data_IF_665983085026
#
_entry.id   IF_665983085026
#
_cell.length_a   1.000
_cell.length_b   1.000
_cell.length_c   1.000
_cell.angle_alpha   90.00
_cell.angle_beta   90.00
_cell.angle_gamma   90.00
#
_symmetry.space_group_name_H-M   'P 1'
#
loop_
_entity.id
_entity.type
_entity.pdbx_description
1 polymer ?
#
# COMPACT_ATOMS: atom_id res chain seq x y z
N UNK A 1 7.29 -6.98 26.72
CA UNK A 1 8.13 -5.52 26.73
C UNK A 1 8.43 -5.30 25.49
N UNK A 2 9.31 -6.24 25.05
CA UNK A 2 10.02 -5.87 24.00
C UNK A 2 9.67 -5.59 22.23
N UNK A 3 8.32 -5.76 22.38
CA UNK A 3 7.22 -5.79 21.19
C UNK A 3 6.51 -4.48 21.05
N UNK A 4 6.90 -3.44 22.44
CA UNK A 4 5.85 -2.08 22.24
C UNK A 4 7.34 -1.13 22.00
N UNK A 5 8.43 -1.68 22.19
CA UNK A 5 9.96 -0.43 22.24
C UNK A 5 10.05 -0.41 20.76
N UNK A 6 9.71 -1.74 20.02
CA UNK A 6 10.05 -1.99 18.55
C UNK A 6 9.13 -0.98 17.42
N UNK A 7 7.57 -0.75 18.25
CA UNK A 7 7.02 0.27 17.63
C UNK A 7 7.08 1.45 17.79
N UNK A 8 7.62 2.26 18.58
CA UNK A 8 8.14 3.36 18.67
C UNK A 8 9.00 4.08 17.31
N UNK A 9 9.64 3.15 16.82
CA UNK A 9 10.16 3.49 15.43
C UNK A 9 8.93 4.26 14.42
N UNK A 10 7.75 3.61 14.12
CA UNK A 10 6.75 3.98 13.93
C UNK A 10 6.64 5.10 14.14
N UNK A 11 6.30 5.52 15.29
CA UNK A 11 6.21 7.00 15.89
C UNK A 11 7.01 7.72 15.40
N UNK A 12 8.29 7.54 16.13
CA UNK A 12 9.56 8.80 15.95
C UNK A 12 9.94 8.57 14.43
N UNK A 13 9.87 7.86 13.20
CA UNK A 13 9.80 8.23 12.36
C UNK A 13 8.45 8.62 11.29
N UNK A 14 7.45 8.44 11.86
CA UNK A 14 5.91 9.51 11.73
C UNK A 14 6.33 10.36 12.58
N UNK A 15 6.68 10.75 13.40
CA UNK A 15 6.53 12.53 13.80
C UNK A 15 8.17 12.73 12.61
N UNK A 16 9.37 12.74 12.79
CA UNK A 16 10.32 13.14 11.38
C UNK A 16 9.58 13.57 10.17
N UNK A 17 9.20 12.27 9.66
CA UNK A 17 8.48 12.96 8.45
C UNK A 17 7.44 13.75 8.42
N UNK A 18 6.65 13.67 9.45
CA UNK A 18 5.78 15.01 9.38
C UNK A 18 6.66 16.76 9.66
N UNK A 19 7.61 16.31 10.37
CA UNK A 19 8.76 17.74 10.74
C UNK A 19 8.84 18.24 8.95
N UNK A 20 9.47 16.83 8.41
CA UNK A 20 9.99 17.24 7.00
C UNK A 20 9.16 17.80 6.07
N UNK A 21 7.87 17.17 6.05
CA UNK A 21 6.38 17.99 5.18
C UNK A 21 6.09 19.60 5.45
N UNK A 22 6.57 19.44 7.29
CA UNK A 22 6.18 20.71 7.73
C UNK A 22 7.15 21.71 6.82
N UNK A 23 8.44 21.34 7.16
CA UNK A 23 9.15 22.42 6.64
C UNK A 23 9.03 22.45 5.39
N UNK A 24 9.31 21.51 4.62
CA UNK A 24 8.69 21.86 3.03
C UNK A 24 7.59 22.19 3.00
N UNK A 25 6.41 22.37 3.57
CA UNK A 25 5.03 23.23 3.11
C UNK A 25 5.51 24.79 3.54
N UNK A 26 6.15 25.09 4.86
CA UNK A 26 6.26 26.53 5.16
C UNK A 26 7.60 26.85 3.95
N UNK A 27 8.20 26.23 3.48
CA UNK A 27 9.33 26.71 2.16
C UNK A 27 8.29 27.16 1.08
N UNK A 28 7.26 25.99 0.68
CA UNK A 28 6.76 26.18 -0.95
C UNK A 28 5.80 27.19 -0.01
N UNK A 29 5.03 27.65 1.01
CA UNK A 29 4.72 28.93 1.09
C UNK A 29 4.94 30.18 0.62
N UNK A 30 5.79 30.40 1.14
CA UNK A 30 7.00 30.87 0.77
C UNK A 30 7.43 31.12 -0.70
N UNK A 31 7.05 30.52 -1.47
CA UNK A 31 7.35 30.64 -3.24
C UNK A 31 6.51 31.44 -3.68
N UNK A 32 7.06 32.55 -4.72
CA UNK A 32 6.20 33.06 -5.35
C UNK A 32 4.85 32.28 -6.07
N UNK A 33 4.28 33.01 -6.74
CA UNK A 33 2.87 32.47 -7.22
C UNK A 33 3.50 31.80 -8.77
N UNK A 34 4.38 32.56 -9.65
CA UNK A 34 5.15 32.05 -10.73
C UNK A 34 5.87 30.70 -10.52
N UNK A 35 6.40 30.66 -9.48
CA UNK A 35 7.17 29.58 -8.77
C UNK A 35 6.10 28.16 -8.36
N UNK A 36 5.02 28.49 -7.77
CA UNK A 36 3.95 27.80 -7.35
C UNK A 36 3.62 26.96 -9.35
N UNK A 37 3.33 27.37 -9.95
CA UNK A 37 2.66 26.77 -11.39
C UNK A 37 4.21 26.17 -11.81
N UNK A 38 5.37 26.20 -11.61
CA UNK A 38 6.35 24.81 -12.12
C UNK A 38 6.16 23.57 -11.40
N UNK A 39 6.08 22.26 -11.95
CA UNK A 39 6.34 21.34 -11.60
C UNK A 39 5.08 20.83 -11.16
N UNK A 40 4.76 19.59 -10.83
CA UNK A 40 3.86 18.89 -10.16
C UNK A 40 2.82 19.15 -9.04
N UNK A 41 1.22 19.57 -9.13
CA UNK A 41 1.01 20.35 -7.68
C UNK A 41 1.22 19.65 -6.51
N UNK A 42 1.56 20.11 -5.45
CA UNK A 42 2.03 19.85 -4.29
C UNK A 42 0.55 19.31 -3.36
N UNK A 43 -0.01 18.31 -2.69
CA UNK A 43 -1.12 18.00 -2.10
C UNK A 43 -0.23 17.44 -0.65
N UNK A 44 0.31 19.01 0.18
CA UNK A 44 0.62 18.40 1.83
C UNK A 44 0.14 17.58 2.58
N UNK A 45 -1.63 18.12 2.40
CA UNK A 45 -2.84 17.22 3.03
C UNK A 45 -2.64 15.80 3.33
N UNK A 46 -2.48 14.97 1.86
CA UNK A 46 -2.27 13.73 1.84
C UNK A 46 -0.88 13.37 2.53
N UNK A 47 0.19 14.18 2.20
CA UNK A 47 1.65 13.71 3.29
C UNK A 47 1.67 13.89 4.47
N UNK A 48 0.75 14.91 5.16
CA UNK A 48 0.33 14.47 6.36
C UNK A 48 -0.72 13.65 7.01
N UNK A 49 -1.62 12.62 6.03
CA UNK A 49 -2.24 12.10 6.65
C UNK A 49 -1.78 10.86 6.62
N UNK A 50 -0.62 10.72 5.75
CA UNK A 50 0.08 9.13 5.43
C UNK A 50 1.31 10.00 6.98
N UNK A 51 1.82 10.54 6.61
CA UNK A 51 2.94 10.68 8.12
C UNK A 51 1.93 10.05 9.37
N UNK A 52 0.86 11.21 9.73
CA UNK A 52 -0.27 10.54 10.97
C UNK A 52 -0.76 9.23 11.17
N UNK A 53 -1.06 8.78 10.06
CA UNK A 53 -1.22 7.56 9.71
C UNK A 53 -0.34 6.13 10.30
N UNK A 54 0.63 6.69 9.67
CA UNK A 54 2.28 6.00 10.25
C UNK A 54 2.49 5.87 11.97
N UNK A 55 1.90 7.15 12.52
CA UNK A 55 1.93 7.49 13.88
C UNK A 55 1.19 6.82 14.47
N UNK A 56 -0.34 6.35 13.89
CA UNK A 56 -0.98 5.66 14.70
C UNK A 56 -0.85 4.38 14.70
N UNK A 57 -0.73 3.84 13.46
CA UNK A 57 -0.15 2.57 13.43
C UNK A 57 1.07 1.95 14.23
N UNK A 58 1.98 2.73 14.92
CA UNK A 58 2.96 2.42 15.98
C UNK A 58 1.98 2.74 17.00
N UNK A 59 1.20 3.42 17.70
CA UNK A 59 0.67 3.88 19.02
C UNK A 59 -0.60 2.66 19.05
N UNK A 60 -1.15 1.99 17.95
CA UNK A 60 -2.49 1.04 17.75
C UNK A 60 -1.84 -0.64 17.95
N UNK A 61 -0.64 -0.62 17.24
CA UNK A 61 0.47 -1.70 16.69
C UNK A 61 0.87 -1.95 18.93
N UNK A 62 1.32 -0.90 19.31
CA UNK A 62 1.56 -1.08 20.83
C UNK A 62 0.59 -1.53 21.66
N UNK A 63 -0.61 -0.75 21.34
CA UNK A 63 -1.76 -1.39 22.67
C UNK A 63 -2.32 -2.54 21.82
N UNK A 64 -1.97 -3.07 20.70
CA UNK A 64 -2.04 -4.37 20.86
C UNK A 64 -1.04 -5.44 21.02
N UNK A 65 0.02 -5.09 21.67
CA UNK A 65 1.10 -5.86 22.35
C UNK A 65 0.96 -5.64 23.79
N UNK A 66 0.62 -4.90 24.44
CA UNK A 66 -0.02 -4.37 25.47
C UNK A 66 -1.04 -5.33 26.04
N UNK A 67 -2.16 -5.24 25.24
CA UNK A 67 -3.24 -6.07 25.38
C UNK A 67 -3.56 -6.80 24.18
N UNK A 68 -3.59 -8.31 23.77
CA UNK A 68 -4.15 -8.52 23.01
C UNK A 68 -4.81 -9.18 22.73
N UNK A 69 -5.93 -8.77 21.98
CA UNK A 69 -7.27 -8.86 21.85
C UNK A 69 -7.75 -8.70 20.43
N UNK A 70 -8.43 -9.23 19.79
CA UNK A 70 -9.08 -9.19 18.30
C UNK A 70 -9.31 -8.20 17.79
N UNK A 71 -10.06 -6.99 18.73
CA UNK A 71 -10.42 -5.89 18.15
C UNK A 71 -9.04 -5.32 18.08
N UNK A 72 -8.15 -4.75 18.84
CA UNK A 72 -6.88 -3.74 18.66
C UNK A 72 -6.24 -4.54 17.56
N UNK A 73 -6.10 -5.86 17.81
CA UNK A 73 -5.77 -6.80 15.90
C UNK A 73 -6.29 -6.04 14.70
N UNK A 74 -7.89 -5.27 14.77
CA UNK A 74 -7.96 -5.21 14.01
C UNK A 74 -7.73 -3.82 13.37
N UNK A 75 -7.81 -3.06 14.65
CA UNK A 75 -7.47 -1.69 14.48
C UNK A 75 -5.85 -1.12 14.24
N UNK A 76 -5.22 -2.24 15.04
CA UNK A 76 -3.50 -2.49 14.08
C UNK A 76 -3.66 -2.23 12.75
N UNK A 77 -3.88 -3.62 12.33
CA UNK A 77 -4.33 -3.70 10.29
C UNK A 77 -5.00 -2.71 9.61
N UNK A 78 -5.83 -2.35 10.40
CA UNK A 78 -7.07 -1.06 9.76
C UNK A 78 -6.11 0.02 9.42
N UNK A 79 -4.80 0.23 9.83
CA UNK A 79 -4.16 1.53 9.58
C UNK A 79 -3.26 1.11 9.02
N UNK A 80 -2.44 -0.16 9.19
CA UNK A 80 -1.53 -0.57 7.51
C UNK A 80 -2.59 -0.83 6.11
N UNK A 81 -3.63 -0.72 6.61
CA UNK A 81 -4.77 -0.43 5.34
C UNK A 81 -4.32 0.77 4.97
N UNK A 82 -5.20 1.58 5.74
CA UNK A 82 -4.93 3.03 5.79
C UNK A 82 -3.50 3.64 4.90
N UNK A 83 -2.47 3.60 5.45
CA UNK A 83 -1.35 3.63 5.24
C UNK A 83 -1.21 2.88 3.42
N UNK A 84 -1.57 1.76 2.94
CA UNK A 84 -1.17 1.85 1.67
C UNK A 84 -2.14 2.03 0.61
N UNK A 85 -3.29 2.11 1.18
CA UNK A 85 -4.45 3.09 0.26
C UNK A 85 -3.74 4.31 -0.05
N UNK A 86 -3.55 5.21 1.11
CA UNK A 86 -2.93 6.71 1.40
C UNK A 86 -1.67 6.77 0.40
N UNK A 87 -0.88 5.66 0.02
CA UNK A 87 0.47 5.41 -0.84
C UNK A 87 -0.07 5.71 -2.29
N UNK A 88 -0.82 4.55 -2.48
CA UNK A 88 -1.61 4.15 -3.64
C UNK A 88 -1.75 5.63 -4.08
N UNK A 89 -2.65 6.39 -3.58
CA UNK A 89 -3.43 7.51 -4.15
C UNK A 89 -2.61 8.67 -4.04
N UNK A 90 -1.69 8.88 -3.56
CA UNK A 90 -0.30 9.78 -3.40
C UNK A 90 0.24 9.86 -5.04
N UNK A 91 0.49 8.30 -4.96
CA UNK A 91 1.47 7.89 -6.32
C UNK A 91 0.60 8.17 -7.64
N UNK A 92 -0.83 8.34 -7.88
CA UNK A 92 -2.25 8.63 -8.37
C UNK A 92 -2.21 9.66 -8.97
N UNK A 93 -1.99 10.57 -7.38
CA UNK A 93 -2.43 12.27 -7.63
C UNK A 93 -1.00 12.67 -8.30
N UNK A 94 -0.09 12.10 -8.05
CA UNK A 94 1.14 12.71 -8.83
C UNK A 94 1.22 12.91 -10.37
N UNK A 95 0.51 12.20 -10.96
CA UNK A 95 0.17 11.78 -12.28
C UNK A 95 -1.27 12.63 -13.27
N UNK A 96 -1.86 12.78 -12.16
CA UNK A 96 -3.20 13.03 -12.34
C UNK A 96 -4.13 14.23 -10.99
N UNK A 97 -3.19 15.07 -11.46
CA UNK A 97 -3.36 16.50 -10.39
C UNK A 97 -4.82 17.05 -10.66
N UNK A 98 -5.38 16.91 -12.12
CA UNK A 98 -6.55 17.35 -12.54
C UNK A 98 -7.53 16.46 -12.58
N UNK A 99 -7.79 15.26 -11.81
CA UNK A 99 -8.45 14.36 -11.35
C UNK A 99 -8.67 13.74 -9.97
N UNK A 100 -8.29 14.73 -9.32
CA UNK A 100 -8.23 14.84 -7.72
C UNK A 100 -9.37 13.68 -6.99
N UNK A 101 -9.34 12.15 -6.64
CA UNK A 101 -10.40 11.83 -5.93
C UNK A 101 -10.87 12.48 -4.92
N UNK A 102 -11.92 12.86 -5.10
CA UNK A 102 -12.67 13.60 -4.07
C UNK A 102 -12.41 12.70 -2.54
N UNK A 103 -12.27 13.57 -1.26
CA UNK A 103 -11.52 13.18 -0.34
C UNK A 103 -12.65 11.71 0.38
N UNK A 104 -13.71 12.23 0.13
CA UNK A 104 -15.12 11.62 0.67
C UNK A 104 -15.23 10.15 -0.55
N UNK A 105 -14.48 10.33 -1.48
CA UNK A 105 -14.66 8.95 -2.63
C UNK A 105 -13.84 8.26 -1.81
N UNK A 106 -12.39 8.74 -1.41
CA UNK A 106 -11.32 7.80 -0.84
C UNK A 106 -11.56 7.29 0.39
N UNK A 107 -12.23 8.37 1.41
CA UNK A 107 -12.93 7.88 2.46
C UNK A 107 -13.72 6.75 2.55
N UNK A 108 -14.49 6.68 1.71
CA UNK A 108 -15.31 5.68 1.16
C UNK A 108 -15.09 4.27 0.96
N UNK A 109 -13.78 4.13 -0.37
CA UNK A 109 -13.03 3.34 -0.43
C UNK A 109 -12.44 2.67 0.62
N UNK A 110 -11.95 3.22 1.49
CA UNK A 110 -11.23 2.90 2.57
C UNK A 110 -12.40 2.28 3.87
N UNK A 111 -13.26 2.72 3.99
CA UNK A 111 -14.26 2.00 4.49
C UNK A 111 -15.21 1.09 4.39
N UNK A 112 -15.01 0.80 2.61
CA UNK A 112 -15.59 -0.90 2.02
C UNK A 112 -14.47 -1.43 2.91
N UNK A 113 -12.94 -1.45 2.29
CA UNK A 113 -12.01 -2.56 2.77
C UNK A 113 -12.03 -2.17 4.12
N UNK A 114 -12.03 -1.57 4.63
CA UNK A 114 -11.92 -1.88 6.56
C UNK A 114 -13.02 -2.86 6.77
N UNK A 115 -14.25 -2.62 6.32
CA UNK A 115 -15.55 -2.99 6.46
C UNK A 115 -15.50 -4.87 5.95
N UNK A 116 -14.80 -5.19 4.77
CA UNK A 116 -14.75 -5.97 4.11
C UNK A 116 -13.39 -6.77 4.64
N UNK A 117 -12.39 -6.07 5.63
CA UNK A 117 -11.25 -6.53 6.18
C UNK A 117 -12.67 -7.54 7.94
N UNK A 118 -12.69 -6.76 8.28
CA UNK A 118 -13.54 -6.87 9.99
C UNK A 118 -14.69 -7.81 9.08
N UNK A 119 -15.49 -8.20 8.85
CA UNK A 119 -16.33 -9.27 7.90
C UNK A 119 -15.19 -10.31 7.66
N UNK A 120 -14.66 -10.47 7.25
CA UNK A 120 -13.40 -11.69 6.78
C UNK A 120 -12.88 -12.27 7.91
N UNK A 121 -12.44 -11.48 9.15
CA UNK A 121 -11.97 -11.45 10.42
C UNK A 121 -13.00 -12.50 11.23
N UNK A 122 -13.96 -11.79 11.41
CA UNK A 122 -15.31 -12.41 12.20
C UNK A 122 -15.62 -13.81 11.21
N UNK A 123 -16.31 -13.44 9.75
CA UNK A 123 -16.91 -14.68 9.47
C UNK A 123 -16.04 -15.05 8.10
N UNK A 124 -15.13 -15.44 7.99
CA UNK A 124 -14.27 -16.46 6.98
C UNK A 124 -14.85 -17.58 6.47
N UNK A 125 -16.04 -17.53 6.38
CA UNK A 125 -16.36 -19.04 5.41
C UNK A 125 -16.47 -19.16 3.98
N UNK A 126 -16.23 -20.56 3.27
CA UNK A 126 -15.91 -20.62 2.11
C UNK A 126 -16.56 -19.66 0.87
N UNK A 127 -17.90 -19.40 0.93
CA UNK A 127 -18.34 -18.15 0.18
C UNK A 127 -17.97 -16.71 -0.42
N UNK A 128 -17.43 -16.57 1.24
CA UNK A 128 -17.06 -15.34 1.47
C UNK A 128 -15.44 -15.10 0.77
N UNK A 129 -14.94 -16.26 1.05
CA UNK A 129 -13.13 -16.38 -0.71
C UNK A 129 -13.55 -16.22 -1.05
N UNK A 130 -14.61 -16.88 -2.17
CA UNK A 130 -15.26 -16.64 -3.10
C UNK A 130 -15.56 -15.39 -3.53
N UNK A 131 -16.52 -14.84 -2.87
CA UNK A 131 -16.84 -13.78 -3.32
C UNK A 131 -15.92 -12.72 -3.41
N UNK A 132 -14.76 -12.60 -2.26
CA UNK A 132 -13.58 -11.84 -2.36
C UNK A 132 -12.81 -11.99 -3.37
N UNK A 133 -12.52 -12.98 -4.07
CA UNK A 133 -11.49 -13.46 -4.77
C UNK A 133 -12.44 -13.02 -6.22
N UNK A 134 -13.45 -13.37 -6.36
CA UNK A 134 -14.06 -12.26 -7.59
C UNK A 134 -13.77 -11.21 -7.71
N UNK A 135 -14.44 -10.18 -6.32
CA UNK A 135 -14.18 -8.69 -6.32
C UNK A 135 -12.90 -8.14 -6.56
N UNK A 136 -11.82 -8.95 -6.14
CA UNK A 136 -10.47 -8.92 -6.26
C UNK A 136 -9.81 -8.59 -7.49
N UNK A 137 -10.07 -10.00 -8.26
CA UNK A 137 -9.83 -10.04 -9.54
C UNK A 137 -10.67 -9.15 -10.18
N UNK A 138 -11.60 -8.88 -10.49
CA UNK A 138 -12.85 -7.93 -11.33
C UNK A 138 -11.96 -6.55 -10.59
N UNK A 139 -11.94 -5.98 -9.41
CA UNK A 139 -11.07 -4.97 -9.39
C UNK A 139 -10.11 -4.41 -10.41
N UNK A 140 -8.73 -5.83 -10.00
CA UNK A 140 -7.80 -5.68 -10.86
C UNK A 140 -8.12 -5.29 -12.15
N UNK A 141 -9.10 -6.45 -13.02
CA UNK A 141 -9.09 -6.14 -14.22
C UNK A 141 -9.98 -4.64 -14.88
N UNK A 142 -10.59 -4.20 -14.08
CA UNK A 142 -11.51 -2.79 -14.09
C UNK A 142 -10.26 -1.71 -13.85
N UNK A 143 -9.30 -1.71 -13.24
CA UNK A 143 -8.40 -0.91 -13.06
C UNK A 143 -7.27 -1.30 -14.20
N UNK A 144 -7.06 -2.30 -14.42
CA UNK A 144 -6.48 -2.45 -15.99
C UNK A 144 -6.80 -1.51 -17.14
N UNK A 145 -8.01 -1.92 -17.35
CA UNK A 145 -8.16 -1.70 -18.33
C UNK A 145 -8.53 0.05 -18.52
N UNK A 146 -9.04 0.83 -17.40
CA UNK A 146 -9.09 2.02 -17.10
C UNK A 146 -7.61 2.59 -17.37
N UNK A 147 -6.68 1.96 -16.20
CA UNK A 147 -4.78 2.54 -17.03
C UNK A 147 -5.01 2.57 -18.22
N UNK A 148 -5.18 1.53 -19.30
CA UNK A 148 -4.39 1.06 -20.49
C UNK A 148 -5.09 1.74 -21.51
N UNK A 149 -6.22 2.37 -21.57
CA UNK A 149 -6.96 2.66 -22.26
C UNK A 149 -7.54 4.47 -22.09
N UNK A 150 -8.00 4.47 -20.84
CA UNK A 150 -8.65 6.30 -20.23
C UNK A 150 -7.27 6.42 -20.09
N UNK A 151 -6.17 6.10 -19.38
CA UNK A 151 -5.09 6.60 -18.29
C UNK A 151 -5.83 7.83 -17.29
N UNK A 152 -7.13 7.24 -16.85
CA UNK A 152 -7.46 8.39 -16.08
C UNK A 152 -8.35 7.26 -15.35
N UNK A 153 -8.35 7.10 -13.99
CA UNK A 153 -9.29 6.65 -13.10
C UNK A 153 -10.61 7.63 -12.52
N UNK A 154 -11.87 7.17 -13.70
CA UNK A 154 -13.21 8.02 -13.38
C UNK A 154 -14.22 6.86 -13.05
N UNK A 155 -14.67 6.82 -11.76
CA UNK A 155 -15.79 6.07 -11.10
C UNK A 155 -17.06 6.84 -11.91
N UNK A 156 -17.88 6.67 -13.03
CA UNK A 156 -18.96 7.03 -13.25
C UNK A 156 -19.73 5.97 -13.63
N UNK A 157 -21.36 6.01 -12.97
CA UNK A 157 -22.03 4.92 -13.33
C UNK A 157 -22.21 4.41 -14.82
N UNK A 158 -22.29 5.15 -15.96
CA UNK A 158 -21.54 4.52 -17.45
C UNK A 158 -20.32 4.30 -17.74
N UNK A 159 -20.01 3.84 -16.65
CA UNK A 159 -18.22 3.14 -17.17
C UNK A 159 -18.27 1.96 -17.56
N UNK A 160 -19.10 0.97 -17.43
CA UNK A 160 -19.56 -0.28 -17.81
C UNK A 160 -19.56 -0.11 -19.33
N UNK A 161 -21.05 1.09 -20.00
CA UNK A 161 -21.50 1.46 -21.43
C UNK A 161 -20.26 1.84 -22.01
N UNK A 162 -19.18 2.69 -21.50
CA UNK A 162 -18.26 3.36 -22.68
C UNK A 162 -17.52 2.04 -22.46
N UNK A 163 -16.67 1.22 -21.61
CA UNK A 163 -15.93 0.35 -21.91
C UNK A 163 -16.60 -0.36 -22.96
N UNK A 164 -17.91 -0.92 -22.60
CA UNK A 164 -18.59 -1.76 -23.75
C UNK A 164 -18.63 -0.97 -25.00
N UNK A 165 -19.16 -0.03 -24.96
CA UNK A 165 -19.09 0.99 -26.53
C UNK A 165 -17.51 0.87 -26.76
N UNK A 166 -16.54 1.08 -26.02
CA UNK A 166 -15.07 1.07 -26.97
C UNK A 166 -14.89 -0.31 -27.55
N UNK A 167 -15.28 -1.30 -26.82
CA UNK A 167 -15.06 -2.32 -26.98
C UNK A 167 -15.51 -3.21 -28.16
N UNK A 168 -16.57 -2.57 -28.56
CA UNK A 168 -17.60 -2.43 -29.93
C UNK A 168 -17.76 -1.82 -30.58
N UNK A 169 -17.42 -0.72 -30.85
CA UNK A 169 -16.90 0.27 -31.38
C UNK A 169 -15.35 -0.17 -32.27
N UNK A 170 -14.37 -0.37 -31.86
CA UNK A 170 -12.97 -0.75 -32.10
C UNK A 170 -12.10 -2.22 -31.33
N UNK A 171 -13.12 -3.42 -31.88
CA UNK A 171 -12.32 -4.24 -31.43
C UNK A 171 -10.67 -4.78 -31.73
N UNK A 172 -10.34 -4.17 -33.18
CA UNK A 172 -8.99 -4.17 -33.85
C UNK A 172 -7.81 -3.63 -32.61
N UNK A 173 -8.36 -2.34 -32.67
CA UNK A 173 -7.65 -1.17 -31.55
C UNK A 173 -7.80 -1.54 -29.97
N UNK A 174 -8.59 -2.32 -29.27
CA UNK A 174 -8.20 -2.60 -28.30
C UNK A 174 -7.62 -4.46 -28.32
N UNK A 175 -7.06 -4.71 -29.21
CA UNK A 175 -6.59 -5.61 -29.53
C UNK A 175 -4.64 -5.56 -29.99
N UNK A 176 -4.65 -4.28 -29.97
CA UNK A 176 -3.46 -3.94 -30.81
C UNK A 176 -2.73 -2.83 -29.35
N UNK A 177 -1.58 -3.53 -29.15
CA UNK A 177 -0.88 -2.61 -28.06
C UNK A 177 -0.47 -1.47 -28.71
N UNK A 178 -0.95 -0.34 -28.28
CA UNK A 178 -0.51 1.14 -28.68
C UNK A 178 0.86 1.85 -27.95
N UNK A 179 0.60 1.19 -26.56
CA UNK A 179 2.14 1.22 -26.10
C UNK A 179 2.53 -0.21 -25.23
N UNK A 180 3.51 -0.22 -25.62
CA UNK A 180 4.13 -1.94 -25.05
C UNK A 180 4.77 -1.54 -23.48
N UNK A 181 5.08 -0.75 -23.78
CA UNK A 181 5.69 -0.84 -22.02
C UNK A 181 5.01 -0.59 -20.93
N UNK A 182 3.45 -0.13 -21.24
CA UNK A 182 2.71 0.04 -20.39
C UNK A 182 1.53 -1.56 -20.42
N UNK A 183 1.65 -2.41 -21.41
CA UNK A 183 1.04 -3.37 -21.45
C UNK A 183 1.96 -4.38 -21.24
N UNK A 184 3.19 -4.70 -20.98
CA UNK A 184 4.05 -5.94 -20.23
C UNK A 184 3.97 -5.39 -18.48
N UNK A 185 3.82 -4.40 -18.24
CA UNK A 185 3.43 -4.30 -16.91
C UNK A 185 2.75 -4.11 -16.26
N UNK A 186 1.29 -4.16 -17.04
CA UNK A 186 0.05 -4.39 -16.39
C UNK A 186 -0.20 -5.84 -16.46
N UNK A 187 0.16 -5.96 -17.79
CA UNK A 187 0.39 -7.74 -17.78
C UNK A 187 0.91 -8.89 -16.08
N UNK A 188 2.11 -8.06 -15.90
CA UNK A 188 2.99 -8.60 -14.94
C UNK A 188 2.30 -8.33 -13.61
N UNK A 189 1.64 -6.97 -13.20
CA UNK A 189 0.71 -6.70 -12.33
C UNK A 189 -0.73 -7.56 -12.16
N UNK A 190 -0.97 -8.19 -13.07
CA UNK A 190 -2.35 -9.09 -13.52
C UNK A 190 -1.91 -10.14 -12.95
N UNK A 191 -0.71 -10.81 -13.65
CA UNK A 191 -0.06 -12.37 -13.20
C UNK A 191 0.43 -12.36 -12.08
N UNK A 192 0.74 -11.34 -11.16
CA UNK A 192 0.68 -11.33 -9.58
C UNK A 192 -0.42 -11.10 -8.84
N UNK A 193 -1.58 -10.34 -9.70
CA UNK A 193 -2.28 -10.31 -8.50
C UNK A 193 -3.52 -12.22 -8.92
N UNK A 194 -3.10 -12.62 -9.75
CA UNK A 194 -4.00 -14.00 -9.99
C UNK A 194 -2.94 -15.52 -9.02
N UNK A 195 -1.56 -14.90 -8.79
CA UNK A 195 -0.40 -15.91 -8.38
C UNK A 195 -1.06 -15.30 -7.13
N UNK A 196 -1.45 -14.13 -6.45
CA UNK A 196 -1.76 -13.80 -4.52
C UNK A 196 -2.98 -14.12 -4.55
N UNK A 197 -4.42 -14.36 -5.60
CA UNK A 197 -5.53 -14.82 -5.28
C UNK A 197 -5.71 -16.31 -5.53
N UNK A 198 -4.62 -16.98 -6.17
CA UNK A 198 -4.53 -18.60 -6.41
C UNK A 198 -3.98 -19.05 -5.18
N UNK A 199 -3.10 -17.84 -4.17
CA UNK A 199 -2.88 -18.83 -2.86
C UNK A 199 -3.35 -18.48 -2.18
N UNK A 200 -4.31 -17.04 -1.78
CA UNK A 200 -5.55 -17.12 -1.13
C UNK A 200 -6.27 -18.07 -0.69
N UNK A 201 -6.71 -18.82 -1.65
CA UNK A 201 -7.80 -19.95 -2.27
C UNK A 201 -7.21 -21.53 -2.19
N UNK A 202 -5.47 -21.22 -2.04
CA UNK A 202 -5.24 -22.42 -1.93
C UNK A 202 -4.99 -23.01 -0.60
N UNK A 203 -4.46 -21.82 0.30
CA UNK A 203 -4.42 -21.56 1.58
C UNK A 203 -5.62 -21.40 3.02
N UNK A 204 -6.57 -21.12 1.93
CA UNK A 204 -7.93 -20.98 2.87
C UNK A 204 -7.89 -20.85 4.86
N UNK A 205 -6.71 -20.04 4.91
CA UNK A 205 -6.55 -19.43 6.52
C UNK A 205 -7.23 -18.67 7.27
N UNK A 206 -7.78 -18.86 8.58
CA UNK A 206 -8.82 -17.98 9.41
C UNK A 206 -8.15 -16.87 9.30
N UNK A 207 -7.03 -16.11 8.97
CA UNK A 207 -6.14 -15.13 8.78
C UNK A 207 -6.54 -14.20 7.27
N UNK A 208 -7.87 -13.53 7.20
CA UNK A 208 -7.85 -13.09 5.86
C UNK A 208 -7.20 -11.88 6.17
N UNK A 209 -6.97 -11.09 7.26
CA UNK A 209 -6.46 -9.82 7.54
C UNK A 209 -4.77 -9.69 6.67
N UNK A 210 -4.19 -10.76 7.39
CA UNK A 210 -2.85 -10.99 6.64
C UNK A 210 -3.14 -11.20 5.18
N UNK A 211 -3.94 -11.67 4.51
CA UNK A 211 -3.98 -12.04 3.44
C UNK A 211 -4.82 -10.33 2.43
N UNK A 212 -5.75 -9.87 2.93
CA UNK A 212 -5.94 -8.75 2.41
C UNK A 212 -4.64 -7.53 2.23
N UNK A 213 -4.08 -7.91 3.83
CA UNK A 213 -2.60 -7.17 3.86
C UNK A 213 -1.32 -7.09 2.61
N UNK A 214 -1.49 -8.46 2.35
CA UNK A 214 -0.74 -8.79 1.14
C UNK A 214 -1.01 -8.47 -0.30
N UNK A 215 -2.65 -8.75 -0.47
CA UNK A 215 -3.14 -8.39 -1.83
C UNK A 215 -2.49 -6.44 -1.82
N UNK A 216 -2.98 -5.49 -0.64
CA UNK A 216 -2.75 -3.94 -0.90
C UNK A 216 -1.25 -4.05 -1.11
N UNK A 217 -0.67 -4.61 -0.24
CA UNK A 217 0.94 -3.84 -0.35
C UNK A 217 1.61 -4.91 -1.40
N UNK A 218 1.44 -5.83 -2.10
CA UNK A 218 1.90 -6.28 -3.17
C UNK A 218 1.32 -5.21 -4.71
N UNK A 219 0.07 -4.70 -4.59
CA UNK A 219 -0.18 -4.10 -5.55
C UNK A 219 0.38 -2.26 -5.23
N UNK A 220 1.10 -2.02 -3.98
CA UNK A 220 1.51 -0.81 -3.73
C UNK A 220 2.90 -1.12 -4.54
N UNK A 221 3.58 -2.14 -3.87
CA UNK A 221 4.62 -2.33 -4.96
C UNK A 221 4.76 -2.34 -6.21
N UNK A 222 3.72 -3.02 -6.94
CA UNK A 222 3.53 -3.20 -8.40
C UNK A 222 3.37 -2.15 -9.06
N UNK A 223 2.20 -0.94 -8.01
CA UNK A 223 2.35 -0.08 -8.58
C UNK A 223 3.06 1.33 -8.54
N UNK A 224 4.05 1.19 -7.64
CA UNK A 224 5.38 1.96 -7.11
C UNK A 224 6.51 1.86 -8.55
N UNK A 225 6.86 0.73 -8.32
CA UNK A 225 7.66 -0.24 -9.77
C UNK A 225 7.28 0.42 -11.04
N UNK A 226 5.60 0.56 -11.23
CA UNK A 226 5.61 0.92 -12.48
C UNK A 226 5.50 2.58 -12.78
N UNK A 227 5.62 2.73 -11.58
CA UNK A 227 5.71 4.49 -11.74
C UNK A 227 6.98 4.95 -11.85
N UNK A 228 7.86 4.55 -11.12
CA UNK A 228 9.34 4.70 -11.61
C UNK A 228 9.76 3.84 -13.26
N UNK A 229 9.43 2.86 -13.57
CA UNK A 229 9.53 2.10 -14.67
C UNK A 229 9.22 2.74 -15.77
N UNK A 230 7.70 3.92 -15.87
CA UNK A 230 7.15 4.90 -16.41
C UNK A 230 7.46 5.93 -16.28
N UNK A 231 8.76 6.34 -15.51
CA UNK A 231 8.92 7.83 -15.23
C UNK A 231 10.75 7.53 -16.42
N UNK A 232 11.23 6.19 -16.16
CA UNK A 232 12.48 5.81 -16.81
C UNK A 232 12.24 5.97 -18.11
N UNK A 233 11.30 5.38 -18.86
CA UNK A 233 10.75 5.19 -20.22
C UNK A 233 10.62 6.26 -20.53
N UNK A 234 9.70 7.10 -20.11
CA UNK A 234 9.75 8.68 -21.01
C UNK A 234 10.67 9.52 -20.50
N UNK A 235 11.89 9.02 -19.86
CA UNK A 235 13.24 9.68 -19.79
C UNK A 235 12.63 10.98 -19.00
N UNK A 236 11.92 10.94 -18.36
CA UNK A 236 12.03 12.31 -16.94
C UNK A 236 13.38 11.85 -15.72
N UNK A 237 13.45 13.32 -15.56
CA UNK A 237 14.74 12.91 -15.00
C UNK A 237 14.74 12.42 -13.03
N UNK A 238 15.52 11.52 -12.61
CA UNK A 238 15.01 11.50 -11.24
C UNK A 238 16.28 11.74 -10.40
N UNK A 239 16.29 12.91 -9.37
CA UNK A 239 17.00 13.30 -8.64
C UNK A 239 18.00 12.03 -8.19
N UNK A 240 19.46 12.53 -8.11
CA UNK A 240 19.91 11.73 -7.34
C UNK A 240 19.54 10.99 -5.97
N UNK A 241 19.64 12.13 -4.75
CA UNK A 241 18.83 11.85 -3.63
C UNK A 241 17.18 10.99 -3.34
N UNK A 242 16.69 11.26 -4.34
CA UNK A 242 15.54 10.30 -4.44
C UNK A 242 15.55 8.57 -4.83
N UNK A 243 16.84 8.46 -5.99
CA UNK A 243 17.39 7.16 -6.29
C UNK A 243 18.37 6.42 -4.89
N UNK A 244 18.63 7.65 -3.99
CA UNK A 244 19.09 6.57 -2.74
C UNK A 244 17.67 6.15 -2.11
N UNK A 245 16.61 7.19 -1.81
CA UNK A 245 15.44 6.54 -1.10
C UNK A 245 14.99 5.13 -1.90
N UNK A 246 14.81 5.28 -3.17
CA UNK A 246 14.52 4.35 -4.07
C UNK A 246 15.00 2.79 -3.66
N UNK A 247 16.70 2.76 -3.36
CA UNK A 247 17.39 1.76 -2.80
C UNK A 247 17.34 1.14 -1.80
N UNK A 248 17.22 2.41 -0.77
CA UNK A 248 16.96 1.82 0.31
C UNK A 248 15.46 1.51 0.93
N UNK A 249 14.41 1.86 0.19
CA UNK A 249 13.28 1.66 0.18
C UNK A 249 13.15 -0.17 -0.81
N UNK A 250 13.99 -0.46 -1.95
CA UNK A 250 13.23 -1.52 -1.93
C UNK A 250 14.34 -2.98 -0.76
N UNK A 251 15.56 -2.42 -0.67
CA UNK A 251 16.45 -2.99 -0.03
C UNK A 251 16.12 -3.64 1.69
N UNK A 252 15.58 -2.74 2.18
CA UNK A 252 14.79 -2.63 3.57
C UNK A 252 13.53 -3.23 3.37
N UNK A 253 12.59 -3.16 2.78
CA UNK A 253 11.59 -3.89 2.02
C UNK A 253 11.47 -5.33 1.99
N UNK A 254 12.51 -6.17 1.36
CA UNK A 254 13.17 -7.04 0.94
C UNK A 254 13.32 -7.80 2.41
N UNK A 255 14.84 -6.90 3.02
CA UNK A 255 14.58 -7.58 4.41
C UNK A 255 13.35 -8.00 5.07
N UNK A 256 12.56 -6.37 5.69
CA UNK A 256 11.73 -7.27 6.07
C UNK A 256 10.23 -7.76 5.76
N UNK A 257 10.35 -8.06 4.72
CA UNK A 257 9.27 -9.44 3.71
C UNK A 257 10.15 -10.63 4.42
N UNK A 258 11.34 -11.17 4.34
CA UNK A 258 11.95 -12.54 4.75
C UNK A 258 11.26 -12.55 6.17
N UNK A 259 11.54 -11.75 6.92
CA UNK A 259 11.11 -11.46 8.58
C UNK A 259 9.71 -12.06 8.86
N UNK A 260 8.90 -11.43 8.23
CA UNK A 260 7.66 -11.44 7.76
C UNK A 260 6.75 -12.80 7.82
N UNK A 261 7.51 -13.37 7.12
CA UNK A 261 7.19 -14.84 6.35
C UNK A 261 7.91 -15.94 7.63
N UNK A 262 9.03 -15.61 8.42
CA UNK A 262 9.25 -16.35 9.20
C UNK A 262 8.41 -16.15 10.51
N UNK A 263 6.98 -16.96 10.25
CA UNK A 263 5.74 -16.42 11.29
C UNK A 263 6.26 -17.38 12.45
N UNK A 264 6.36 -16.79 13.51
CA UNK A 264 6.34 -17.13 14.78
C UNK A 264 5.55 -17.38 16.19
N UNK A 265 4.67 -16.44 15.68
CA UNK A 265 3.04 -15.66 15.48
C UNK A 265 2.16 -16.23 15.21
N UNK A 266 0.78 -16.83 15.58
CA UNK A 266 0.00 -16.48 14.94
C UNK A 266 -1.32 -16.31 15.81
N UNK A 267 -2.00 -15.13 15.64
CA UNK A 267 -3.28 -14.70 15.97
C UNK A 267 -4.67 -15.18 15.73
N UNK A 268 -4.78 -16.07 14.93
CA UNK A 268 -5.84 -16.93 14.62
C UNK A 268 -5.83 -18.03 15.80
N UNK A 269 -4.85 -18.40 16.42
CA UNK A 269 -4.73 -19.87 17.26
C UNK A 269 -4.80 -19.17 18.79
N UNK A 270 -5.28 -20.02 19.70
CA UNK A 270 -5.18 -19.34 20.76
C UNK A 270 -3.78 -19.19 22.11
N UNK A 271 -3.71 -18.24 22.58
CA UNK A 271 -2.46 -18.25 23.44
C UNK A 271 -1.63 -19.09 23.32
N UNK A 272 -2.14 -20.25 24.06
CA UNK A 272 -1.33 -21.68 24.55
C UNK A 272 -0.94 -22.38 23.17
N UNK A 273 -1.55 -22.47 22.15
CA UNK A 273 -1.57 -22.78 20.74
C UNK A 273 -0.25 -22.27 20.07
N UNK A 274 -0.29 -21.04 20.20
CA UNK A 274 0.61 -19.94 19.17
C UNK A 274 2.15 -20.30 20.16
N UNK A 275 2.16 -20.47 21.54
CA UNK A 275 3.18 -20.93 21.93
C UNK A 275 4.16 -21.64 21.46
N UNK A 276 3.51 -22.95 21.07
CA UNK A 276 3.87 -24.26 20.73
C UNK A 276 4.60 -23.86 19.33
N UNK A 277 4.34 -22.55 18.34
CA UNK A 277 5.66 -22.03 17.71
C UNK A 277 6.69 -21.20 17.97
N UNK A 278 6.80 -20.18 19.08
CA UNK A 278 7.78 -19.60 20.03
C UNK A 278 9.42 -20.65 19.84
N UNK A 279 10.09 -19.99 18.71
CA UNK A 279 11.61 -19.95 18.71
C UNK A 279 12.37 -19.21 19.66
N UNK A 280 13.59 -20.03 19.79
CA UNK A 280 14.80 -19.03 20.88
C UNK A 280 15.06 -17.85 19.90
N UNK A 281 14.82 -16.78 20.71
CA UNK A 281 15.31 -15.19 19.97
C UNK A 281 16.38 -15.26 19.39
N UNK A 282 16.60 -14.74 18.21
CA UNK A 282 17.55 -14.25 17.55
C UNK A 282 18.62 -13.39 17.55
N UNK A 283 17.91 -12.29 17.76
CA UNK A 283 18.91 -10.71 17.81
C UNK A 283 19.37 -11.14 19.13
N UNK A 284 20.70 -10.84 19.86
CA UNK A 284 20.85 -10.54 21.10
C UNK A 284 20.55 -11.32 22.20
N UNK A 285 19.67 -12.75 22.12
CA UNK A 285 18.92 -13.35 22.78
C UNK A 285 17.65 -12.45 23.52
N UNK A 286 16.87 -11.28 23.22
CA UNK A 286 16.76 -10.61 23.59
C UNK A 286 15.00 -10.64 22.25
N UNK A 287 15.25 -10.40 20.88
CA UNK A 287 14.27 -10.07 19.84
C UNK A 287 13.90 -11.40 19.08
N UNK A 288 12.47 -11.13 19.03
CA UNK A 288 12.74 -12.10 18.25
C UNK A 288 12.14 -11.94 16.30
N UNK A 289 11.81 -12.74 15.63
CA UNK A 289 11.85 -12.42 14.18
C UNK A 289 10.67 -11.43 13.91
N UNK A 290 9.95 -11.36 14.81
CA UNK A 290 8.58 -10.01 14.37
C UNK A 290 9.03 -9.05 14.72
N UNK A 291 9.72 -8.83 16.06
CA UNK A 291 10.58 -7.27 16.55
C UNK A 291 11.18 -7.22 15.52
N UNK A 292 11.81 -7.53 14.69
CA UNK A 292 13.03 -7.29 13.63
C UNK A 292 12.21 -6.66 12.39
N UNK A 293 11.03 -7.35 12.36
CA UNK A 293 10.47 -7.50 11.29
C UNK A 293 9.93 -5.94 11.37
N UNK A 294 9.12 -5.88 12.73
CA UNK A 294 8.51 -4.14 12.65
C UNK A 294 9.49 -2.93 12.79
N UNK A 295 10.86 -3.35 13.20
CA UNK A 295 12.09 -2.27 13.18
C UNK A 295 11.83 -1.70 11.62
N UNK A 296 12.50 -3.10 10.61
CA UNK A 296 12.79 -2.98 9.52
C UNK A 296 11.65 -2.72 8.79
N UNK A 297 10.30 -3.23 8.90
CA UNK A 297 8.73 -2.26 8.24
C UNK A 297 8.73 -0.95 8.69
N UNK A 298 9.24 -0.18 10.15
CA UNK A 298 8.89 0.74 10.10
C UNK A 298 9.65 1.60 9.40
N UNK A 299 10.88 1.68 9.17
CA UNK A 299 12.37 2.37 8.51
C UNK A 299 11.87 1.86 7.06
N UNK A 300 11.66 0.63 6.59
CA UNK A 300 10.79 0.95 4.97
C UNK A 300 9.87 1.96 4.52
N UNK A 301 8.70 1.97 5.23
CA UNK A 301 7.30 3.10 5.31
C UNK A 301 8.12 4.58 5.18
N UNK A 302 9.16 4.44 6.04
CA UNK A 302 9.77 6.24 6.19
C UNK A 302 10.58 6.04 4.71
N UNK A 303 11.45 5.53 4.37
CA UNK A 303 11.95 5.73 3.72
C UNK A 303 11.33 5.72 1.96
N UNK A 304 9.94 4.88 2.02
CA UNK A 304 9.23 5.08 1.05
C UNK A 304 8.33 6.65 0.85
N UNK A 305 7.73 6.63 2.21
CA UNK A 305 7.22 8.04 1.86
C UNK A 305 8.49 9.53 1.75
N UNK A 306 9.92 9.21 1.85
CA UNK A 306 10.87 10.01 1.34
C UNK A 306 10.92 10.06 0.03
N UNK A 307 10.84 8.93 -0.49
CA UNK A 307 11.02 8.47 -1.77
C UNK A 307 9.89 9.06 -2.46
N UNK A 308 8.25 9.25 -1.59
CA UNK A 308 7.03 9.51 -2.21
C UNK A 308 7.02 11.20 -2.59
N UNK A 309 7.68 12.14 -1.75
CA UNK A 309 7.89 13.08 -1.11
C UNK A 309 9.17 13.25 -2.46
N UNK A 310 10.09 13.13 -2.87
CA UNK A 310 11.05 13.60 -3.08
C UNK A 310 11.31 12.81 -4.93
N UNK A 311 10.69 12.05 -5.37
CA UNK A 311 10.46 11.35 -6.59
C UNK A 311 9.75 12.19 -7.86
N UNK A 312 9.42 13.25 -7.69
CA UNK A 312 9.11 14.30 -8.54
C UNK A 312 9.45 15.45 -8.41
N UNK A 313 10.58 15.71 -7.39
CA UNK A 313 11.51 17.13 -7.30
C UNK A 313 12.13 17.35 -8.82
#
# INVERSE_FOLDING_TARGET
FNHVFWNLGYVLLGLLFLAQVWRRHNTHQNKTAAQKELGIPQHFGLLYAMGIALVSEGLLSAAYHVCPNSMNFQFDQSFMYVTSVLCMVKIYQSRHPDINARAHATFGVLALIIFIGLVGVLNANFYFWIAFTVLHLATCLVMTFQIYYLGRFKLDGGMICRAARELVSRPLAAITPTHCGRCVLLIIANLSNWAIAAYGVAQHSRDFASHLLLVLMSNLFLYTLFYIVMKLLNRESIRWYSWVFIALTYSIWFGSSYFYLDQNTNWALTPAQSRQSNRQCSLLQLYDSHDIWHFLSSTAMFFSFNMYLTIDD
#
